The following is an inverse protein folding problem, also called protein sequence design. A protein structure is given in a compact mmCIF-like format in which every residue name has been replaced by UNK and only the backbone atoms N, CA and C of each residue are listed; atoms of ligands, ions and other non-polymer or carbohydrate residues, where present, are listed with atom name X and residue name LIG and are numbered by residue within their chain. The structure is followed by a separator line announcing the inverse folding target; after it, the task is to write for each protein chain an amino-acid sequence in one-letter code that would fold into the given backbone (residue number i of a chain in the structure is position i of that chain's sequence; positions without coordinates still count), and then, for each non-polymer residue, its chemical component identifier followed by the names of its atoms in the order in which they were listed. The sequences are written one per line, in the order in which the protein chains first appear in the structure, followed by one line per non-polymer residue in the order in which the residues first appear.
data_IF_863832104695
#
_entry.id   IF_863832104695
#
_cell.length_a   1.000
_cell.length_b   1.000
_cell.length_c   1.000
_cell.angle_alpha   90.00
_cell.angle_beta   90.00
_cell.angle_gamma   90.00
#
_symmetry.space_group_name_H-M   'P 1'
#
loop_
_entity.id
_entity.type
_entity.pdbx_description
1 polymer ?
#
# COMPACT_ATOMS: atom_id res chain seq x y z
N UNK A 1 -4.60 -0.94 -9.32
CA UNK A 1 -5.38 -1.34 -8.06
C UNK A 1 -6.88 -1.87 -8.48
N UNK A 2 -6.65 -2.86 -8.05
CA UNK A 2 -8.63 -3.18 -8.55
C UNK A 2 -9.07 -2.87 -6.93
N UNK A 3 -10.62 -2.31 -7.42
CA UNK A 3 -11.46 -1.70 -5.95
C UNK A 3 -12.40 -2.59 -5.64
N UNK A 4 -12.06 -2.69 -4.17
CA UNK A 4 -13.43 -4.15 -3.74
C UNK A 4 -14.88 -3.22 -3.52
N UNK A 5 -15.83 -3.55 -4.11
CA UNK A 5 -17.13 -2.18 -3.49
C UNK A 5 -17.84 -3.67 -2.98
N UNK A 6 -17.98 -2.63 -1.40
CA UNK A 6 -19.25 -3.50 -0.70
C UNK A 6 -20.90 -3.72 -1.57
N UNK A 7 -21.11 -4.90 -1.07
CA UNK A 7 -22.60 -5.69 -1.75
C UNK A 7 -23.31 -4.53 -0.97
N UNK A 8 -24.37 -3.88 -1.63
CA UNK A 8 -25.39 -3.20 -0.95
C UNK A 8 -26.69 -3.70 -1.44
N UNK A 9 -27.31 -3.58 -0.39
CA UNK A 9 -29.05 -3.90 -0.79
C UNK A 9 -29.58 -4.05 -2.05
N UNK A 10 -29.48 -3.40 -3.29
CA UNK A 10 -29.79 -3.03 -4.58
C UNK A 10 -29.30 -4.53 -5.50
N UNK A 11 -28.10 -5.19 -4.86
CA UNK A 11 -27.71 -6.22 -5.72
C UNK A 11 -29.22 -7.54 -4.91
N UNK A 12 -29.60 -7.74 -5.43
CA UNK A 12 -30.78 -8.72 -6.08
C UNK A 12 -30.82 -10.00 -5.30
N UNK A 13 -31.79 -10.32 -4.34
CA UNK A 13 -32.05 -12.01 -4.04
C UNK A 13 -30.55 -12.87 -3.24
N UNK A 14 -29.85 -12.20 -2.66
CA UNK A 14 -29.08 -13.25 -1.76
C UNK A 14 -30.00 -14.33 -1.01
N UNK A 15 -29.67 -15.50 -1.07
CA UNK A 15 -29.95 -16.42 -0.24
C UNK A 15 -29.10 -17.53 0.30
N UNK A 16 -29.80 -18.34 1.54
CA UNK A 16 -28.76 -19.16 2.07
C UNK A 16 -29.26 -20.73 1.83
N UNK A 17 -28.56 -21.74 1.09
CA UNK A 17 -28.62 -22.91 0.72
C UNK A 17 -27.64 -24.08 1.32
N UNK A 18 -27.87 -25.11 1.68
CA UNK A 18 -26.92 -25.89 2.75
C UNK A 18 -25.50 -25.09 3.34
N UNK A 19 -26.03 -23.98 3.94
CA UNK A 19 -24.88 -23.31 4.59
C UNK A 19 -23.95 -22.23 3.66
N UNK A 20 -24.19 -22.45 2.64
CA UNK A 20 -23.79 -21.54 1.62
C UNK A 20 -24.32 -20.23 1.53
N UNK A 21 -24.04 -18.92 1.49
CA UNK A 21 -24.73 -17.76 1.34
C UNK A 21 -24.26 -17.16 -0.03
N UNK A 22 -25.38 -17.41 -1.13
CA UNK A 22 -24.91 -17.42 -2.95
C UNK A 22 -25.85 -16.31 -3.31
N UNK A 23 -24.97 -15.43 -4.51
CA UNK A 23 -25.63 -14.55 -5.18
C UNK A 23 -27.04 -15.41 -6.14
N UNK A 24 -27.68 -14.77 -6.26
CA UNK A 24 -28.41 -15.00 -8.08
C UNK A 24 -27.91 -14.22 -8.94
N UNK A 25 -28.24 -14.75 -9.73
CA UNK A 25 -27.29 -14.41 -10.77
C UNK A 25 -28.66 -14.17 -11.64
N UNK A 26 -29.51 -12.89 -12.00
CA UNK A 26 -30.25 -12.64 -13.05
C UNK A 26 -29.14 -12.65 -14.35
N UNK A 27 -29.37 -12.68 -15.08
CA UNK A 27 -28.85 -12.62 -16.68
C UNK A 27 -29.45 -10.88 -16.96
N UNK A 28 -28.25 -10.27 -17.57
CA UNK A 28 -28.61 -8.73 -18.08
C UNK A 28 -30.63 -9.26 -18.40
N UNK A 29 -30.66 -9.70 -19.25
CA UNK A 29 -32.00 -9.99 -19.94
C UNK A 29 -33.15 -10.19 -18.45
N UNK A 30 -32.83 -10.86 -17.49
CA UNK A 30 -34.26 -11.64 -16.21
C UNK A 30 -34.12 -12.67 -16.28
N UNK A 31 -33.23 -13.44 -16.71
CA UNK A 31 -33.48 -15.05 -16.98
C UNK A 31 -32.92 -15.28 -15.76
N UNK A 32 -32.75 -16.45 -15.16
CA UNK A 32 -32.21 -17.38 -14.35
C UNK A 32 -30.61 -18.23 -15.37
N UNK A 33 -30.08 -17.23 -14.71
CA UNK A 33 -28.70 -17.60 -15.41
C UNK A 33 -28.34 -19.69 -14.58
N UNK A 34 -28.75 -20.47 -14.96
CA UNK A 34 -27.53 -21.29 -14.24
C UNK A 34 -25.95 -21.13 -14.79
N UNK A 35 -25.35 -20.78 -13.54
CA UNK A 35 -24.12 -20.90 -13.80
C UNK A 35 -23.40 -21.64 -12.74
N UNK A 36 -22.85 -22.69 -13.50
CA UNK A 36 -22.27 -24.25 -13.09
C UNK A 36 -21.41 -23.53 -11.45
N UNK A 37 -20.88 -22.25 -11.62
CA UNK A 37 -19.93 -21.87 -10.17
C UNK A 37 -20.40 -20.72 -9.76
N UNK A 38 -21.12 -19.83 -9.33
CA UNK A 38 -20.48 -18.35 -9.06
C UNK A 38 -19.62 -18.79 -7.44
N UNK A 39 -18.65 -18.77 -6.73
CA UNK A 39 -17.93 -19.16 -5.59
C UNK A 39 -18.93 -18.44 -4.43
N UNK A 40 -20.34 -18.92 -4.12
CA UNK A 40 -20.99 -18.90 -2.68
C UNK A 40 -19.81 -18.20 -1.68
N UNK A 41 -20.12 -18.00 -0.78
CA UNK A 41 -19.51 -18.02 0.61
C UNK A 41 -20.16 -19.13 1.08
N UNK A 42 -19.26 -19.97 2.21
CA UNK A 42 -19.23 -20.80 2.98
C UNK A 42 -19.58 -20.26 4.38
N UNK A 43 -20.40 -20.27 4.89
CA UNK A 43 -20.95 -19.25 6.13
C UNK A 43 -19.71 -19.73 7.40
N UNK A 44 -20.04 -21.22 7.85
CA UNK A 44 -19.03 -21.87 8.46
C UNK A 44 -17.57 -21.59 8.46
N UNK A 45 -17.16 -21.24 7.43
CA UNK A 45 -15.59 -20.83 7.25
C UNK A 45 -15.27 -19.37 7.68
N UNK A 46 -16.57 -18.63 7.82
CA UNK A 46 -16.35 -17.26 8.25
C UNK A 46 -17.08 -16.78 8.91
N UNK A 47 -17.88 -17.23 10.00
CA UNK A 47 -18.84 -17.22 10.75
C UNK A 47 -18.47 -18.43 12.01
N UNK A 48 -18.42 -17.42 13.17
CA UNK A 48 -18.79 -18.11 14.25
C UNK A 48 -20.24 -17.99 15.15
N UNK A 49 -20.09 -18.42 16.26
CA UNK A 49 -20.84 -17.88 17.56
C UNK A 49 -19.86 -18.32 18.94
N UNK A 50 -20.12 -16.41 19.43
CA UNK A 50 -19.72 -16.49 20.66
C UNK A 50 -20.66 -15.71 21.59
N UNK A 51 -20.72 -16.86 23.00
CA UNK A 51 -21.30 -16.25 23.89
C UNK A 51 -23.05 -15.52 23.70
N UNK A 52 -23.34 -15.98 22.31
CA UNK A 52 -24.99 -15.91 21.72
C UNK A 52 -24.43 -14.80 21.11
N UNK A 53 -23.63 -14.55 20.36
CA UNK A 53 -23.19 -13.27 19.36
C UNK A 53 -22.58 -13.84 18.25
N UNK A 54 -22.76 -12.93 16.46
CA UNK A 54 -21.81 -13.27 15.81
C UNK A 54 -20.60 -13.48 16.34
N UNK A 55 -19.79 -14.13 15.65
CA UNK A 55 -17.99 -14.05 15.43
C UNK A 55 -17.63 -13.85 14.00
N UNK A 56 -17.39 -12.98 13.98
CA UNK A 56 -16.64 -12.21 12.62
C UNK A 56 -14.83 -11.84 12.70
N UNK A 57 -14.75 -12.83 13.65
CA UNK A 57 -13.16 -12.49 14.38
C UNK A 57 -12.74 -13.38 12.65
N UNK A 58 -11.42 -12.90 12.13
CA UNK A 58 -10.21 -13.56 11.31
C UNK A 58 -10.35 -15.43 11.83
N UNK A 59 -10.30 -15.65 12.60
CA UNK A 59 -10.54 -17.13 12.91
C UNK A 59 -11.74 -17.77 13.44
N UNK A 60 -12.93 -16.97 13.25
CA UNK A 60 -14.39 -17.51 13.46
C UNK A 60 -14.68 -18.47 12.13
N UNK A 61 -15.24 -19.68 12.93
CA UNK A 61 -15.22 -20.57 12.18
C UNK A 61 -16.48 -21.20 12.79
N UNK A 62 -17.72 -22.31 12.19
CA UNK A 62 -18.58 -23.30 12.64
C UNK A 62 -20.08 -22.61 12.98
N UNK A 63 -20.07 -21.30 12.14
CA UNK A 63 -21.45 -20.82 12.98
C UNK A 63 -22.84 -21.79 12.89
N UNK A 64 -22.67 -22.69 11.53
CA UNK A 64 -24.21 -23.82 11.64
C UNK A 64 -23.44 -25.61 12.56
N UNK A 65 -21.95 -25.40 12.05
CA UNK A 65 -21.59 -26.77 12.00
C UNK A 65 -21.29 -27.00 13.65
N UNK A 66 -21.41 -25.52 14.62
CA UNK A 66 -20.93 -25.79 16.20
C UNK A 66 -22.33 -26.43 16.67
N UNK A 67 -23.65 -26.19 16.23
CA UNK A 67 -24.88 -26.46 16.49
C UNK A 67 -25.47 -25.21 17.63
N UNK A 68 -24.34 -24.37 17.86
CA UNK A 68 -25.05 -23.15 17.87
C UNK A 68 -25.94 -22.04 17.05
N UNK A 69 -26.33 -22.56 16.29
CA UNK A 69 -27.07 -21.45 15.55
C UNK A 69 -28.16 -22.66 14.94
N UNK A 70 -29.37 -21.28 14.69
CA UNK A 70 -30.12 -21.87 14.39
C UNK A 70 -31.56 -20.68 13.58
N UNK A 71 -32.30 -21.13 12.57
CA UNK A 71 -33.31 -20.15 12.15
C UNK A 71 -32.54 -19.36 11.71
N UNK A 72 -31.52 -19.69 10.47
CA UNK A 72 -30.73 -18.59 9.18
C UNK A 72 -31.59 -18.41 8.78
N UNK A 73 -31.42 -17.16 8.43
CA UNK A 73 -32.12 -16.43 7.39
C UNK A 73 -31.58 -15.40 7.02
N UNK A 74 -31.40 -14.97 5.08
CA UNK A 74 -30.83 -13.23 5.23
C UNK A 74 -32.08 -12.74 4.35
N UNK A 75 -32.22 -11.79 4.83
CA UNK A 75 -33.27 -10.34 4.73
C UNK A 75 -32.69 -9.57 2.70
N UNK A 76 -34.16 -9.30 2.71
CA UNK A 76 -33.75 -8.54 1.29
C UNK A 76 -32.72 -7.16 1.71
N UNK A 77 -32.87 -7.03 2.65
CA UNK A 77 -31.76 -5.87 3.05
C UNK A 77 -30.31 -6.18 3.56
N UNK A 78 -30.10 -7.72 3.18
CA UNK A 78 -28.78 -8.00 3.26
C UNK A 78 -28.50 -8.35 4.79
N UNK A 79 -29.20 -8.20 5.98
CA UNK A 79 -29.07 -8.63 7.02
C UNK A 79 -29.63 -10.22 7.33
N UNK A 80 -28.65 -10.93 7.84
CA UNK A 80 -28.85 -12.05 7.99
C UNK A 80 -29.08 -12.11 9.43
N UNK A 81 -30.28 -13.29 9.68
CA UNK A 81 -30.97 -13.14 11.25
C UNK A 81 -31.06 -14.71 11.36
N UNK A 82 -30.68 -14.69 12.94
CA UNK A 82 -30.34 -16.28 13.39
C UNK A 82 -30.98 -16.53 15.08
N UNK A 83 -30.98 -17.14 15.58
CA UNK A 83 -31.16 -17.54 16.86
C UNK A 83 -29.53 -18.17 17.36
N UNK A 84 -28.82 -17.69 18.47
CA UNK A 84 -27.76 -18.05 18.43
C UNK A 84 -27.75 -18.02 19.96
N UNK A 85 -27.38 -19.34 20.61
CA UNK A 85 -27.16 -19.95 21.60
C UNK A 85 -25.71 -19.34 22.58
N UNK A 86 -26.63 -18.89 23.87
CA UNK A 86 -24.84 -18.65 24.76
C UNK A 86 -24.41 -19.30 25.45
N UNK A 87 -23.37 -19.20 26.31
CA UNK A 87 -22.81 -20.32 27.05
C UNK A 87 -23.26 -20.75 28.06
N UNK A 88 -24.59 -20.02 28.70
CA UNK A 88 -25.81 -20.50 29.28
C UNK A 88 -26.79 -21.65 28.69
N UNK A 89 -26.78 -21.86 27.12
CA UNK A 89 -27.41 -22.37 26.50
C UNK A 89 -28.57 -21.95 26.35
N UNK A 90 -28.98 -20.50 26.77
CA UNK A 90 -30.04 -19.34 26.00
C UNK A 90 -30.09 -18.98 24.91
N UNK A 91 -31.13 -19.09 24.04
CA UNK A 91 -31.32 -19.13 22.20
C UNK A 91 -31.66 -17.20 22.39
N UNK A 92 -30.89 -16.35 21.82
CA UNK A 92 -31.03 -14.87 21.58
C UNK A 92 -30.66 -14.70 20.04
N UNK A 93 -32.23 -14.09 19.97
CA UNK A 93 -31.85 -13.83 18.08
C UNK A 93 -31.77 -12.62 17.88
N UNK A 94 -30.10 -12.86 16.75
CA UNK A 94 -29.65 -11.92 16.27
C UNK A 94 -29.54 -11.53 14.70
N UNK A 95 -29.37 -10.29 14.66
CA UNK A 95 -29.04 -9.85 13.30
C UNK A 95 -27.46 -9.17 12.98
N UNK A 96 -26.65 -9.60 12.11
CA UNK A 96 -25.67 -9.35 11.13
C UNK A 96 -26.03 -8.63 10.00
N UNK A 97 -25.37 -7.05 9.55
CA UNK A 97 -25.37 -6.34 8.51
C UNK A 97 -24.74 -7.10 7.59
N UNK A 98 -24.58 -8.12 6.63
CA UNK A 98 -23.30 -8.63 5.18
C UNK A 98 -23.33 -7.33 5.15
N UNK A 99 -23.05 -6.16 4.83
CA UNK A 99 -22.95 -5.60 3.79
C UNK A 99 -21.09 -4.53 4.11
N UNK A 100 -21.11 -4.98 5.68
CA UNK A 100 -20.46 -5.03 6.01
C UNK A 100 -19.03 -5.30 5.78
N UNK A 101 -19.55 -7.00 5.50
CA UNK A 101 -18.67 -8.46 5.92
C UNK A 101 -17.87 -8.72 4.11
N UNK A 102 -19.00 -8.45 3.39
CA UNK A 102 -19.37 -8.93 2.17
C UNK A 102 -18.50 -7.95 0.66
N UNK A 103 -17.33 -8.08 0.10
CA UNK A 103 -16.69 -7.76 -0.89
C UNK A 103 -17.59 -8.45 -2.17
N UNK A 104 -17.44 -7.60 -3.12
CA UNK A 104 -17.76 -8.16 -4.57
C UNK A 104 -16.25 -7.64 -5.31
N UNK A 105 -15.65 -8.34 -6.18
CA UNK A 105 -14.64 -7.63 -7.02
C UNK A 105 -14.62 -8.85 -8.16
N UNK A 106 -14.88 -8.68 -9.10
CA UNK A 106 -15.16 -9.05 -10.84
C UNK A 106 -15.95 -10.33 -10.71
N UNK A 107 -15.75 -11.76 -10.29
CA UNK A 107 -15.80 -12.71 -11.03
C UNK A 107 -16.11 -13.75 -8.88
N UNK A 108 -15.87 -12.89 -7.91
CA UNK A 108 -15.71 -13.16 -6.94
C UNK A 108 -16.06 -12.85 -5.89
N UNK A 109 -16.75 -13.24 -4.45
CA UNK A 109 -17.21 -12.82 -3.51
C UNK A 109 -16.23 -13.02 -2.62
N UNK A 110 -15.81 -11.90 -1.45
CA UNK A 110 -15.12 -11.92 0.18
C UNK A 110 -15.47 -11.30 0.93
N UNK A 111 -15.74 -12.38 2.27
CA UNK A 111 -15.54 -12.08 3.55
C UNK A 111 -14.10 -11.31 4.07
N UNK A 112 -14.85 -10.08 4.41
CA UNK A 112 -13.24 -9.74 5.31
C UNK A 112 -14.29 -9.75 6.69
N UNK A 113 -13.60 -9.84 7.95
CA UNK A 113 -13.32 -9.67 9.14
C UNK A 113 -13.06 -7.91 9.34
N UNK A 114 -13.63 -7.68 10.60
CA UNK A 114 -13.62 -5.76 11.04
C UNK A 114 -11.99 -5.74 10.71
N UNK A 115 -11.81 -4.51 9.65
CA UNK A 115 -10.32 -4.46 9.71
C UNK A 115 -10.00 -3.31 11.38
N UNK A 116 -8.67 -3.76 11.82
CA UNK A 116 -8.08 -2.99 12.25
C UNK A 116 -7.79 -1.59 12.30
N UNK A 117 -8.10 -1.14 11.16
CA UNK A 117 -8.00 0.45 10.54
C UNK A 117 -8.93 0.79 10.73
N UNK A 118 -9.05 2.13 11.75
CA UNK A 118 -9.96 2.80 12.42
C UNK A 118 -10.88 3.61 11.09
N UNK A 119 -9.86 3.97 10.05
CA UNK A 119 -10.98 4.53 8.55
C UNK A 119 -11.74 3.70 7.97
N UNK A 120 -11.55 2.70 8.18
CA UNK A 120 -12.44 1.38 7.57
C UNK A 120 -13.01 0.69 8.65
N UNK A 121 -12.68 0.56 9.42
CA UNK A 121 -14.30 -0.13 10.59
C UNK A 121 -14.50 1.20 11.51
N UNK A 122 -14.16 2.17 11.97
CA UNK A 122 -14.83 3.08 12.63
C UNK A 122 -15.41 4.28 12.13
N UNK A 123 -15.81 5.18 12.70
CA UNK A 123 -17.19 6.51 12.22
C UNK A 123 -17.08 7.43 13.21
N UNK A 124 -17.73 8.10 12.33
CA UNK A 124 -18.86 9.42 13.52
C UNK A 124 -17.89 10.23 14.56
N UNK A 125 -16.29 9.89 14.21
CA UNK A 125 -15.21 10.08 15.45
C UNK A 125 -15.24 12.01 15.66
N UNK A 126 -15.28 12.04 16.81
CA UNK A 126 -15.64 13.54 17.61
C UNK A 126 -14.28 13.49 18.00
N UNK A 127 -13.65 14.71 18.56
CA UNK A 127 -13.12 15.81 19.64
C UNK A 127 -14.13 16.32 20.68
N UNK A 128 -13.78 15.41 21.90
CA UNK A 128 -14.25 16.16 22.91
C UNK A 128 -13.13 16.52 23.88
N UNK A 129 -12.77 17.95 24.10
CA UNK A 129 -11.60 18.05 24.86
C UNK A 129 -10.23 17.60 24.36
N UNK A 130 -9.35 16.55 25.31
CA UNK A 130 -8.79 15.28 24.49
C UNK A 130 -8.84 14.33 24.30
N UNK A 131 -10.26 13.60 24.30
CA UNK A 131 -10.65 12.31 24.13
C UNK A 131 -11.28 12.79 22.47
N UNK A 132 -10.29 11.54 21.80
CA UNK A 132 -11.17 11.40 20.79
C UNK A 132 -12.29 10.32 21.09
N UNK A 133 -13.24 10.74 20.61
CA UNK A 133 -14.73 9.51 20.60
C UNK A 133 -15.13 9.46 19.20
N UNK A 134 -15.65 7.92 19.08
CA UNK A 134 -16.50 7.35 17.81
C UNK A 134 -17.39 6.37 18.09
N UNK A 135 -17.41 5.59 17.01
CA UNK A 135 -18.11 4.41 17.10
C UNK A 135 -17.48 3.58 16.00
N UNK A 136 -16.85 2.10 16.41
CA UNK A 136 -16.06 1.37 16.12
C UNK A 136 -16.70 -0.40 15.84
N UNK A 137 -16.65 -0.96 14.41
CA UNK A 137 -17.15 -2.06 14.41
C UNK A 137 -16.96 -3.38 14.81
N UNK A 138 -16.86 -3.86 15.92
CA UNK A 138 -16.54 -5.35 16.72
C UNK A 138 -16.75 -6.58 15.77
N UNK A 139 -15.93 -7.50 16.34
CA UNK A 139 -16.08 -9.08 15.86
C UNK A 139 -16.87 -9.92 16.20
N UNK A 140 -17.64 -8.73 17.20
CA UNK A 140 -18.99 -8.94 17.25
C UNK A 140 -20.26 -9.21 16.26
N UNK A 141 -20.00 -8.20 15.14
CA UNK A 141 -20.52 -7.96 14.01
C UNK A 141 -21.45 -6.70 14.55
N UNK A 142 -21.09 -6.15 15.38
CA UNK A 142 -21.95 -4.88 16.05
C UNK A 142 -21.26 -3.22 15.93
N UNK A 143 -21.92 -2.18 16.36
CA UNK A 143 -21.03 -0.96 16.29
C UNK A 143 -21.39 -0.65 18.12
N UNK A 144 -19.73 -0.46 18.46
CA UNK A 144 -19.44 0.07 19.90
C UNK A 144 -18.94 1.21 19.90
N UNK A 145 -19.87 2.09 21.05
CA UNK A 145 -19.59 3.22 21.61
C UNK A 145 -18.02 2.86 21.86
N UNK A 146 -17.15 4.00 21.54
CA UNK A 146 -15.14 4.12 21.91
C UNK A 146 -14.63 5.19 22.33
N UNK A 147 -13.68 5.34 23.07
CA UNK A 147 -13.61 6.66 23.42
C UNK A 147 -11.93 6.51 24.04
N UNK A 148 -10.97 7.48 23.57
CA UNK A 148 -9.64 7.38 23.96
C UNK A 148 -9.11 8.56 24.29
N UNK A 149 -8.45 8.67 25.22
CA UNK A 149 -7.71 10.15 25.55
C UNK A 149 -6.31 10.35 25.09
N UNK A 150 -6.38 10.93 24.08
CA UNK A 150 -4.69 11.30 23.61
C UNK A 150 -3.65 11.45 24.42
N UNK A 151 -4.10 12.32 25.47
CA UNK A 151 -2.98 13.19 26.21
C UNK A 151 -1.91 11.13 26.56
N UNK A 152 -2.59 10.13 26.55
CA UNK A 152 -2.03 9.08 27.27
C UNK A 152 -0.34 8.94 26.44
N UNK A 153 -0.67 9.33 25.16
CA UNK A 153 -0.14 8.95 23.91
C UNK A 153 0.74 10.03 22.76
N UNK A 154 0.38 11.66 22.94
CA UNK A 154 0.53 12.33 21.89
C UNK A 154 1.52 13.50 23.41
N UNK A 155 2.38 13.61 22.63
CA UNK A 155 3.14 14.50 23.18
C UNK A 155 3.64 15.94 21.92
N UNK A 156 3.99 17.00 22.77
CA UNK A 156 4.39 18.19 21.97
C UNK A 156 6.05 18.00 22.00
N UNK A 157 6.27 17.97 21.03
CA UNK A 157 8.25 18.46 20.46
C UNK A 157 8.61 19.19 19.71
N UNK A 158 8.77 20.58 20.05
CA UNK A 158 9.28 21.18 19.59
C UNK A 158 8.31 21.72 18.36
N UNK A 159 6.96 22.33 18.60
CA UNK A 159 5.53 22.52 18.03
C UNK A 159 4.79 21.32 16.85
N UNK A 160 5.61 20.21 17.31
CA UNK A 160 4.91 19.10 16.56
C UNK A 160 4.57 17.97 17.42
N UNK A 161 3.50 17.38 16.82
CA UNK A 161 2.75 16.03 17.53
C UNK A 161 3.59 14.84 17.62
N UNK A 162 4.31 14.13 18.39
CA UNK A 162 4.86 13.32 18.95
C UNK A 162 3.89 11.42 19.72
N UNK A 163 3.87 10.71 18.76
CA UNK A 163 3.28 9.68 19.72
C UNK A 163 4.80 9.22 20.24
N UNK A 164 4.44 8.86 21.43
CA UNK A 164 5.55 7.90 22.61
C UNK A 164 4.21 7.13 22.97
N UNK A 165 5.21 5.94 23.37
CA UNK A 165 4.96 4.37 24.39
C UNK A 165 4.23 5.45 25.37
N UNK A 166 2.98 4.32 25.32
CA UNK A 166 1.88 4.69 26.63
C UNK A 166 2.68 4.87 27.49
N UNK A 167 2.65 6.14 28.62
CA UNK A 167 3.45 6.64 29.54
C UNK A 167 2.17 7.16 30.64
N UNK A 168 2.51 6.69 31.66
CA UNK A 168 2.11 7.39 33.52
C UNK A 168 2.39 8.60 33.27
N UNK A 169 1.32 9.66 32.24
CA UNK A 169 1.57 10.99 32.71
C UNK A 169 0.48 11.51 31.50
N UNK A 170 0.03 12.69 31.94
CA UNK A 170 -0.46 13.72 31.27
C UNK A 170 0.83 14.09 29.39
N UNK A 171 0.04 13.44 28.65
CA UNK A 171 0.64 14.26 27.59
C UNK A 171 0.95 15.55 26.99
N UNK A 172 2.11 16.22 26.66
CA UNK A 172 2.46 17.54 27.13
C UNK A 172 1.50 18.15 25.75
N UNK A 173 1.45 17.63 24.68
CA UNK A 173 0.79 18.25 23.81
C UNK A 173 -0.49 19.01 24.27
N UNK A 174 -1.25 18.96 25.16
CA UNK A 174 -2.97 19.46 25.62
C UNK A 174 -1.82 20.62 26.30
N UNK A 175 -1.01 20.54 27.39
CA UNK A 175 -0.23 21.50 28.43
C UNK A 175 -0.10 22.58 27.32
N UNK A 176 0.99 22.38 25.89
CA UNK A 176 1.35 23.20 25.61
C UNK A 176 0.98 23.91 24.14
N UNK A 177 -0.47 23.56 24.19
CA UNK A 177 -1.02 23.57 22.96
C UNK A 177 -2.53 24.10 22.99
N UNK A 178 -2.90 24.36 21.84
CA UNK A 178 -4.46 25.19 21.73
C UNK A 178 -5.25 24.99 20.32
N UNK A 179 -6.06 24.89 20.67
CA UNK A 179 -6.82 24.89 19.01
C UNK A 179 -7.33 23.82 18.55
N UNK A 180 -6.90 22.92 19.52
CA UNK A 180 -7.40 21.33 18.51
C UNK A 180 -8.82 20.98 17.96
N UNK A 181 -8.47 20.61 16.62
CA UNK A 181 -9.36 20.39 16.14
C UNK A 181 -9.10 18.97 15.14
N UNK A 182 -10.32 17.91 15.17
CA UNK A 182 -10.18 16.66 14.35
C UNK A 182 -10.70 17.26 12.96
N UNK A 183 -10.15 16.63 12.13
CA UNK A 183 -10.82 16.37 10.67
C UNK A 183 -11.30 15.02 10.64
N UNK A 184 -12.93 14.92 10.66
CA UNK A 184 -14.09 13.48 10.58
C UNK A 184 -13.15 12.71 9.60
N UNK A 185 -13.14 13.18 8.54
CA UNK A 185 -13.26 12.41 7.63
C UNK A 185 -11.60 11.61 7.42
N UNK A 186 -10.14 12.73 7.74
CA UNK A 186 -9.25 11.62 7.11
C UNK A 186 -8.58 11.73 8.47
N UNK A 187 -9.17 11.63 10.12
CA UNK A 187 -8.69 11.41 11.42
C UNK A 187 -7.70 11.87 11.65
N UNK A 188 -7.81 13.31 11.13
CA UNK A 188 -6.55 14.39 11.17
C UNK A 188 -6.31 15.05 12.12
N UNK A 189 -5.47 14.99 13.96
CA UNK A 189 -5.83 16.10 14.46
C UNK A 189 -4.59 17.18 14.10
N UNK A 190 -5.39 18.79 14.19
CA UNK A 190 -4.74 19.54 14.01
C UNK A 190 -4.70 20.54 15.15
N UNK A 191 -4.13 21.52 15.54
CA UNK A 191 -3.80 22.61 16.61
C UNK A 191 -2.25 23.18 16.52
N UNK A 192 -2.22 24.23 17.65
CA UNK A 192 -1.40 24.69 17.45
C UNK A 192 -0.31 24.38 18.75
N UNK A 193 1.04 24.18 18.59
CA UNK A 193 2.21 23.78 19.31
C UNK A 193 2.89 24.58 19.52
N UNK A 194 3.45 24.97 21.28
CA UNK A 194 4.71 25.73 21.52
C UNK A 194 6.12 25.32 21.03
N UNK A 195 6.84 25.85 20.14
CA UNK A 195 8.07 25.42 20.11
C UNK A 195 8.73 25.60 21.07
N UNK A 196 10.46 25.40 21.11
CA UNK A 196 11.23 25.68 22.12
C UNK A 196 11.31 27.03 22.13
N UNK A 197 11.22 27.74 21.27
CA UNK A 197 11.16 29.47 21.27
C UNK A 197 10.10 29.83 22.15
N UNK A 198 9.08 29.08 22.44
CA UNK A 198 7.46 29.51 22.85
C UNK A 198 6.91 30.20 21.97
N UNK A 199 6.96 30.21 20.33
CA UNK A 199 6.74 30.06 19.27
C UNK A 199 5.10 29.49 19.06
N UNK A 200 4.02 29.72 19.03
CA UNK A 200 2.89 28.74 18.55
C UNK A 200 2.88 28.15 17.01
N UNK A 201 3.00 27.18 16.87
CA UNK A 201 3.20 26.75 15.03
C UNK A 201 2.24 25.02 15.22
N UNK A 202 1.69 25.46 13.54
CA UNK A 202 0.22 24.81 13.05
C UNK A 202 1.38 23.58 13.46
N UNK A 203 0.68 21.96 13.88
CA UNK A 203 0.79 20.82 13.73
C UNK A 203 0.01 19.87 13.35
N UNK A 204 -0.12 18.99 12.82
CA UNK A 204 -1.27 17.94 12.72
C UNK A 204 -0.87 16.62 12.33
N UNK A 205 -1.32 15.70 12.62
CA UNK A 205 -0.93 14.35 12.86
C UNK A 205 -2.33 13.05 12.32
N UNK A 206 -2.09 12.39 11.75
CA UNK A 206 -3.42 11.40 11.24
C UNK A 206 -3.12 10.94 12.32
N UNK A 207 -4.32 10.06 12.66
CA UNK A 207 -4.64 9.45 14.26
C UNK A 207 -4.45 7.87 14.02
N UNK A 208 -5.15 7.48 12.29
CA UNK A 208 -5.23 6.38 11.92
C UNK A 208 -3.91 5.32 11.69
N UNK A 209 -2.68 6.25 11.86
CA UNK A 209 -1.28 5.34 11.81
C UNK A 209 -1.20 5.52 13.18
N UNK A 210 -1.69 5.27 14.21
CA UNK A 210 -1.61 5.29 15.54
C UNK A 210 -2.57 4.51 16.77
N UNK A 211 -3.89 4.47 16.41
CA UNK A 211 -5.06 4.23 16.84
C UNK A 211 -5.29 3.09 15.89
N UNK A 212 -5.76 2.21 16.44
CA UNK A 212 -6.31 0.79 16.03
C UNK A 212 -7.71 0.69 16.72
N UNK A 213 -8.29 -0.25 16.02
CA UNK A 213 -9.92 -0.96 16.33
C UNK A 213 -9.80 -2.04 17.00
N UNK A 214 -9.41 -2.63 18.58
CA UNK A 214 -9.52 -4.10 18.63
C UNK A 214 -10.93 -4.19 19.06
N UNK A 215 -11.60 -4.92 18.71
CA UNK A 215 -12.80 -5.37 19.14
C UNK A 215 -14.05 -4.26 19.51
N UNK A 216 -13.77 -3.43 18.55
CA UNK A 216 -15.19 -2.31 18.76
C UNK A 216 -14.19 -1.38 20.08
N UNK A 217 -13.06 -1.29 20.02
CA UNK A 217 -12.72 -0.04 21.37
C UNK A 217 -11.12 0.30 20.35
N UNK A 218 -11.13 1.42 20.50
CA UNK A 218 -10.04 2.36 20.40
C UNK A 218 -8.28 1.95 21.12
N UNK A 219 -7.62 1.53 20.52
CA UNK A 219 -6.24 1.47 21.14
C UNK A 219 -4.95 1.79 20.61
N UNK A 220 -4.22 2.63 21.11
CA UNK A 220 -3.32 2.78 20.98
C UNK A 220 -2.43 1.57 20.35
N UNK A 221 -1.69 1.93 19.01
CA UNK A 221 -0.71 0.69 18.25
C UNK A 221 0.83 2.22 18.35
N UNK A 222 1.79 1.33 19.30
CA UNK A 222 2.44 1.61 19.63
C UNK A 222 3.58 2.13 18.37
N UNK A 223 4.08 3.15 17.88
CA UNK A 223 4.69 3.47 16.62
C UNK A 223 5.77 2.70 16.86
N UNK A 224 5.67 1.81 15.41
CA UNK A 224 6.11 0.05 14.66
C UNK A 224 7.66 1.04 14.81
N UNK A 225 8.63 -0.05 15.30
CA UNK A 225 10.26 0.62 15.15
C UNK A 225 10.22 0.46 13.43
N UNK A 226 11.11 1.41 13.15
CA UNK A 226 11.73 1.19 11.73
C UNK A 226 11.43 0.08 10.81
N UNK A 227 12.28 -0.77 11.74
CA UNK A 227 12.54 -2.77 11.13
C UNK A 227 11.36 -3.47 11.55
N UNK A 228 10.00 -2.61 12.39
CA UNK A 228 9.05 -3.82 12.89
C UNK A 228 8.55 -4.34 11.64
N UNK A 229 8.11 -5.74 11.58
CA UNK A 229 6.87 -6.03 10.58
C UNK A 229 6.25 -4.97 9.70
N UNK A 230 5.29 -3.95 10.36
CA UNK A 230 5.13 -2.78 9.72
C UNK A 230 5.47 -1.48 9.50
N UNK A 231 7.11 -1.59 10.54
CA UNK A 231 7.50 -0.60 10.37
C UNK A 231 7.98 0.29 8.98
N UNK A 232 8.49 1.57 8.71
CA UNK A 232 8.70 2.24 7.91
C UNK A 232 9.71 1.84 6.50
N UNK A 233 10.97 0.80 7.24
CA UNK A 233 11.85 0.09 6.67
C UNK A 233 11.40 -1.23 5.78
N UNK A 234 10.47 -1.66 6.84
CA UNK A 234 9.88 -3.11 6.45
C UNK A 234 8.93 -2.61 5.34
N UNK A 235 7.81 -1.77 5.13
CA UNK A 235 6.90 -1.50 4.10
C UNK A 235 8.02 -0.80 3.21
N UNK A 236 9.02 0.00 3.16
CA UNK A 236 10.30 0.28 2.02
C UNK A 236 10.88 -1.16 1.25
N UNK A 237 10.90 -1.85 1.90
CA UNK A 237 11.65 -3.37 1.86
C UNK A 237 10.57 -4.36 1.04
N UNK A 238 9.38 -4.55 1.34
CA UNK A 238 8.14 -5.05 0.96
C UNK A 238 8.17 -4.35 -0.65
N UNK A 239 8.31 -2.63 -0.65
CA UNK A 239 8.63 -2.00 -1.88
C UNK A 239 9.52 -2.11 -2.72
N UNK A 240 11.07 -2.88 -2.37
CA UNK A 240 11.69 -2.87 -3.29
C UNK A 240 11.76 -3.65 -3.86
N UNK A 241 12.62 -3.57 -5.72
CA UNK A 241 12.49 -4.21 -7.05
C UNK A 241 12.67 -5.41 -6.93
N UNK A 242 13.68 -6.13 -5.87
CA UNK A 242 13.90 -7.77 -5.95
C UNK A 242 12.65 -8.73 -6.17
N UNK A 243 11.51 -8.36 -5.63
CA UNK A 243 10.19 -8.92 -5.99
C UNK A 243 9.88 -9.18 -7.32
N UNK A 244 9.89 -7.89 -8.00
CA UNK A 244 9.82 -7.68 -9.33
C UNK A 244 10.94 -8.08 -10.51
N UNK A 245 11.99 -8.33 -9.94
CA UNK A 245 12.73 -9.13 -10.98
C UNK A 245 12.84 -10.49 -10.86
N UNK A 246 11.79 -11.42 -9.62
CA UNK A 246 11.69 -12.37 -9.43
C UNK A 246 10.29 -13.22 -10.47
N UNK A 247 9.38 -11.93 -11.20
CA UNK A 247 8.59 -11.64 -12.06
C UNK A 247 9.12 -11.54 -12.95
N UNK A 248 10.40 -11.19 -13.31
CA UNK A 248 11.24 -10.86 -14.85
C UNK A 248 11.64 -12.43 -14.86
N UNK A 249 12.31 -12.94 -13.98
CA UNK A 249 13.09 -14.47 -14.12
C UNK A 249 12.02 -15.14 -14.56
N UNK A 250 10.82 -15.36 -13.74
CA UNK A 250 9.96 -16.17 -14.18
C UNK A 250 9.25 -16.07 -15.93
N UNK A 251 9.00 -14.61 -16.04
CA UNK A 251 8.69 -14.33 -17.70
C UNK A 251 9.39 -15.66 -18.52
N UNK A 252 10.84 -14.96 -18.42
CA UNK A 252 11.68 -15.32 -18.91
C UNK A 252 11.89 -17.20 -18.79
N UNK A 253 11.62 -17.73 -17.55
CA UNK A 253 11.90 -18.82 -17.75
C UNK A 253 10.76 -19.98 -18.53
N UNK A 254 9.32 -19.03 -18.81
CA UNK A 254 8.24 -19.25 -19.30
C UNK A 254 8.37 -19.35 -20.86
N UNK A 255 9.29 -18.51 -20.98
CA UNK A 255 9.05 -18.27 -22.47
C UNK A 255 8.94 -16.78 -23.16
N UNK A 256 8.41 -15.89 -22.32
CA UNK A 256 7.22 -15.04 -22.69
C UNK A 256 8.33 -13.63 -22.51
N UNK A 257 9.53 -13.61 -23.53
CA UNK A 257 10.30 -12.40 -23.66
C UNK A 257 9.91 -11.22 -23.39
N UNK A 258 8.80 -10.76 -24.50
CA UNK A 258 7.85 -9.53 -24.00
C UNK A 258 7.31 -8.58 -22.83
N UNK A 259 6.77 -9.73 -21.87
CA UNK A 259 6.47 -9.57 -20.65
C UNK A 259 7.44 -9.64 -19.63
N UNK A 260 8.76 -10.32 -19.84
CA UNK A 260 10.02 -10.22 -19.43
C UNK A 260 10.69 -8.34 -19.13
N UNK A 261 10.83 -8.20 -20.91
CA UNK A 261 10.83 -6.76 -21.24
C UNK A 261 9.91 -5.76 -20.53
N UNK A 262 8.96 -5.78 -20.14
CA UNK A 262 7.99 -5.24 -19.45
C UNK A 262 8.18 -4.86 -17.73
N UNK A 263 8.34 -6.20 -17.49
CA UNK A 263 8.21 -6.44 -16.19
C UNK A 263 9.47 -5.72 -15.39
N UNK A 264 10.76 -5.97 -16.56
CA UNK A 264 11.64 -5.60 -16.27
C UNK A 264 12.12 -3.80 -16.37
N UNK A 265 10.89 -3.01 -17.29
CA UNK A 265 11.00 -1.71 -17.34
C UNK A 265 10.54 -1.04 -16.21
N UNK A 266 9.17 -2.03 -15.93
CA UNK A 266 8.64 -1.42 -14.35
C UNK A 266 9.93 -1.46 -12.99
N UNK A 267 10.55 -2.51 -13.08
CA UNK A 267 11.62 -2.76 -12.05
C UNK A 267 12.21 -1.93 -12.19
N UNK A 268 12.86 -1.32 -13.26
CA UNK A 268 13.88 -0.45 -13.59
C UNK A 268 13.13 1.10 -13.10
N UNK A 269 12.37 1.61 -14.01
CA UNK A 269 11.74 2.04 -12.92
C UNK A 269 11.49 2.87 -11.83
N UNK A 270 11.09 1.80 -10.85
CA UNK A 270 11.38 1.88 -9.21
C UNK A 270 12.73 1.83 -8.60
N UNK A 271 13.74 1.52 -9.14
CA UNK A 271 14.82 1.47 -8.73
C UNK A 271 15.43 2.69 -9.28
N UNK A 272 15.11 3.03 -10.19
CA UNK A 272 15.63 4.68 -10.65
C UNK A 272 14.82 5.49 -9.51
N UNK A 273 13.86 5.75 -9.49
CA UNK A 273 12.79 6.54 -8.76
C UNK A 273 13.52 6.10 -7.83
N UNK A 274 13.29 5.26 -6.71
CA UNK A 274 14.33 5.08 -5.35
C UNK A 274 15.79 5.71 -5.47
N UNK A 275 16.35 5.42 -5.96
CA UNK A 275 18.01 5.59 -6.01
C UNK A 275 18.14 6.75 -6.18
N UNK A 276 17.13 7.64 -6.71
CA UNK A 276 17.50 9.44 -7.05
C UNK A 276 16.69 9.71 -5.97
N UNK A 277 15.54 9.39 -5.14
CA UNK A 277 14.90 9.76 -4.31
C UNK A 277 16.11 9.80 -3.06
N UNK A 278 16.84 8.50 -2.82
CA UNK A 278 17.62 8.61 -1.63
C UNK A 278 18.93 9.60 -1.95
N UNK A 279 19.43 9.24 -2.97
CA UNK A 279 20.76 9.98 -3.05
C UNK A 279 20.12 11.54 -2.86
N UNK A 280 19.06 12.00 -3.44
CA UNK A 280 18.69 13.22 -3.30
C UNK A 280 17.94 13.66 -1.56
N UNK A 281 17.65 12.71 -0.79
CA UNK A 281 17.25 12.85 0.55
C UNK A 281 18.71 12.78 1.06
N UNK A 282 19.84 11.97 1.25
CA UNK A 282 21.12 12.30 1.69
C UNK A 282 21.60 13.87 1.54
N UNK A 283 21.75 14.34 0.02
CA UNK A 283 21.88 15.80 0.20
C UNK A 283 21.36 16.98 0.38
N UNK A 284 20.15 16.68 0.98
CA UNK A 284 18.46 17.66 0.81
C UNK A 284 18.14 17.36 1.21
N UNK A 285 17.72 16.67 2.36
CA UNK A 285 16.68 15.99 3.59
C UNK A 285 15.42 16.24 2.33
N UNK A 286 14.12 16.99 3.04
CA UNK A 286 13.00 16.43 2.70
C UNK A 286 12.64 17.34 1.04
N UNK A 287 13.69 18.27 0.91
CA UNK A 287 13.73 19.08 -0.37
C UNK A 287 14.32 18.01 -1.61
N UNK A 288 15.59 17.68 -0.68
CA UNK A 288 16.33 16.85 -1.98
C UNK A 288 15.56 15.72 -2.48
N UNK A 289 14.49 14.91 -1.44
CA UNK A 289 13.92 13.73 -1.84
C UNK A 289 13.11 14.17 -2.67
N UNK A 290 12.28 15.11 -2.51
CA UNK A 290 10.88 15.76 -3.73
C UNK A 290 11.85 15.91 -4.93
N UNK A 291 12.98 16.29 -4.84
CA UNK A 291 13.81 16.61 -6.40
C UNK A 291 14.56 15.58 -6.86
N UNK A 292 14.54 14.70 -5.70
CA UNK A 292 15.37 13.21 -6.16
C UNK A 292 14.49 12.57 -6.91
N UNK A 293 12.99 12.71 -6.48
CA UNK A 293 11.59 12.09 -7.36
C UNK A 293 11.61 12.69 -8.70
N UNK A 294 11.69 13.96 -8.71
CA UNK A 294 11.17 14.39 -9.97
C UNK A 294 12.13 14.35 -10.92
N UNK A 295 13.36 14.35 -10.80
CA UNK A 295 14.58 14.21 -11.56
C UNK A 295 14.32 12.49 -11.89
N UNK A 296 14.60 11.55 -10.68
CA UNK A 296 14.46 10.00 -11.01
C UNK A 296 13.17 10.01 -11.96
N UNK A 297 12.20 10.33 -11.61
CA UNK A 297 11.00 9.94 -12.41
C UNK A 297 10.82 10.40 -13.52
N UNK A 298 11.27 11.45 -13.79
CA UNK A 298 11.95 11.83 -15.71
C UNK A 298 12.67 10.66 -16.25
N UNK A 299 14.11 10.68 -15.80
CA UNK A 299 14.49 9.50 -16.11
C UNK A 299 14.35 7.92 -16.27
N UNK A 300 13.18 7.47 -15.22
CA UNK A 300 12.79 5.90 -15.23
C UNK A 300 11.75 6.09 -16.31
N UNK A 301 10.94 7.07 -17.16
CA UNK A 301 10.22 7.00 -17.76
C UNK A 301 10.47 7.07 -19.06
N UNK A 302 11.46 7.84 -19.44
CA UNK A 302 12.27 8.06 -20.55
C UNK A 302 13.02 6.26 -20.69
N UNK A 303 13.53 5.75 -20.15
CA UNK A 303 13.63 3.99 -20.03
C UNK A 303 12.97 3.26 -19.82
N UNK A 304 11.83 3.56 -19.32
CA UNK A 304 10.71 2.89 -20.03
C UNK A 304 10.24 3.08 -21.82
N UNK A 305 10.05 3.92 -22.03
CA UNK A 305 10.04 4.41 -22.96
C UNK A 305 11.06 3.59 -24.33
N UNK A 306 12.15 3.61 -23.96
CA UNK A 306 12.81 3.12 -24.26
C UNK A 306 13.01 1.35 -24.32
N UNK A 307 12.69 1.23 -23.33
CA UNK A 307 12.39 -0.82 -23.54
C UNK A 307 11.06 -1.05 -23.89
N UNK A 308 9.93 -0.29 -23.62
CA UNK A 308 8.22 -0.60 -24.49
C UNK A 308 9.50 -0.50 -26.24
N UNK A 309 9.85 0.52 -26.74
CA UNK A 309 10.09 0.61 -28.11
C UNK A 309 10.91 -1.17 -28.82
N UNK A 310 11.72 -1.98 -27.60
CA UNK A 310 12.21 -3.03 -27.66
C UNK A 310 10.92 -4.54 -27.64
N UNK A 311 9.98 -4.02 -27.46
CA UNK A 311 8.59 -4.77 -27.25
C UNK A 311 7.95 -4.93 -28.47
N UNK A 312 8.21 -6.03 -28.91
CA UNK A 312 7.54 -6.87 -29.99
C UNK A 312 6.01 -6.92 -30.58
N UNK A 313 5.97 -7.46 -29.34
CA UNK A 313 3.64 -7.40 -29.27
C UNK A 313 3.61 -5.88 -28.85
N UNK A 314 2.17 -5.68 -29.95
CA UNK A 314 1.93 -4.60 -29.58
C UNK A 314 0.96 -3.96 -29.01
N UNK A 315 -0.03 -5.27 -28.07
CA UNK A 315 -0.47 -5.29 -27.39
C UNK A 315 0.01 -5.37 -25.77
N UNK A 316 1.59 -5.91 -26.07
CA UNK A 316 1.97 -6.06 -24.40
C UNK A 316 3.13 -4.10 -24.59
N UNK A 317 3.32 -3.91 -25.40
CA UNK A 317 3.36 -2.62 -25.68
C UNK A 317 3.07 -1.31 -25.27
N UNK A 318 1.54 -1.24 -25.35
CA UNK A 318 0.41 -0.77 -25.09
C UNK A 318 0.16 -0.83 -23.74
N UNK A 319 0.66 -1.61 -22.98
CA UNK A 319 0.45 -1.63 -21.37
C UNK A 319 1.62 -0.85 -20.77
N UNK A 320 2.52 0.14 -21.52
CA UNK A 320 3.68 0.85 -20.81
C UNK A 320 2.96 1.99 -21.43
N UNK A 321 1.89 2.92 -20.35
CA UNK A 321 1.81 4.08 -20.42
C UNK A 321 2.70 4.82 -21.14
N UNK A 322 2.17 5.93 -22.48
CA UNK A 322 3.26 6.74 -22.70
C UNK A 322 3.87 8.44 -21.77
N UNK A 323 5.12 8.48 -22.30
CA UNK A 323 5.86 9.75 -21.77
C UNK A 323 4.59 10.91 -21.80
N UNK A 324 3.67 11.29 -21.00
CA UNK A 324 3.30 12.23 -20.86
C UNK A 324 3.63 13.38 -19.83
N UNK A 325 3.60 14.39 -19.84
CA UNK A 325 3.43 15.67 -19.18
C UNK A 325 2.80 15.55 -18.11
N UNK A 326 1.44 14.81 -18.10
CA UNK A 326 0.21 14.55 -16.92
C UNK A 326 0.43 13.51 -15.78
N UNK A 327 1.54 12.03 -17.02
CA UNK A 327 2.31 11.67 -16.72
C UNK A 327 2.81 11.66 -14.84
N UNK A 328 3.77 12.83 -15.85
CA UNK A 328 5.17 12.93 -15.10
C UNK A 328 4.50 13.74 -13.79
N UNK A 329 3.49 14.72 -14.09
CA UNK A 329 3.25 15.29 -12.57
C UNK A 329 2.53 14.36 -11.62
N UNK A 330 1.64 13.70 -11.69
CA UNK A 330 1.05 12.70 -11.45
C UNK A 330 2.51 11.94 -10.71
N UNK A 331 2.62 11.17 -11.04
CA UNK A 331 3.81 10.38 -10.91
C UNK A 331 5.10 10.84 -9.96
N UNK A 332 5.45 12.19 -9.90
CA UNK A 332 6.21 12.91 -9.34
C UNK A 332 5.69 12.82 -7.97
N UNK A 333 4.27 13.70 -7.99
CA UNK A 333 3.23 14.12 -6.69
C UNK A 333 3.25 12.81 -5.85
N UNK A 334 3.23 11.72 -6.46
CA UNK A 334 2.83 10.61 -5.74
C UNK A 334 4.00 9.82 -5.16
N UNK A 335 5.34 9.96 -5.57
CA UNK A 335 6.58 9.85 -5.37
C UNK A 335 7.54 10.77 -4.17
N UNK A 336 6.35 12.09 -4.58
CA UNK A 336 7.40 13.35 -3.88
C UNK A 336 6.20 13.12 -2.17
N UNK A 337 5.33 12.46 -2.41
CA UNK A 337 4.40 12.44 -1.10
C UNK A 337 5.10 11.53 -0.40
N UNK A 338 5.01 10.01 -0.86
CA UNK A 338 5.80 8.92 -0.35
C UNK A 338 7.57 9.17 0.34
N UNK A 339 7.98 9.75 -0.30
CA UNK A 339 8.84 10.31 -0.15
C UNK A 339 8.90 11.43 1.05
N UNK A 340 8.18 12.21 0.88
CA UNK A 340 7.86 13.00 2.37
C UNK A 340 7.93 11.87 4.07
N UNK A 341 7.06 10.97 3.79
CA UNK A 341 7.15 9.73 4.45
C UNK A 341 8.16 9.29 5.02
N UNK A 342 9.31 9.20 3.84
CA UNK A 342 10.41 8.60 3.82
C UNK A 342 11.47 9.61 4.12
N UNK A 343 11.27 10.94 4.27
CA UNK A 343 12.37 11.84 4.94
C UNK A 343 12.32 12.47 6.40
N UNK A 344 11.70 11.08 7.37
CA UNK A 344 12.16 11.00 8.28
C UNK A 344 12.82 10.42 8.76
N UNK A 345 13.37 9.31 7.70
CA UNK A 345 13.84 8.02 7.88
C UNK A 345 15.80 8.57 7.29
N UNK A 346 15.72 9.49 6.72
CA UNK A 346 16.96 10.13 6.20
C UNK A 346 17.63 11.07 6.48
N UNK A 347 16.84 11.51 7.78
CA UNK A 347 17.60 12.42 8.81
C UNK A 347 18.16 11.30 10.13
N UNK A 348 17.66 10.26 10.28
CA UNK A 348 18.27 9.03 11.31
C UNK A 348 19.42 8.16 10.26
N UNK A 349 19.42 8.10 9.20
CA UNK A 349 20.53 7.01 7.99
C UNK A 349 21.37 8.56 8.23
N UNK A 350 21.23 9.83 7.83
CA UNK A 350 22.34 10.48 7.88
C UNK A 350 23.50 10.52 9.67
N UNK A 351 22.93 9.91 10.63
CA UNK A 351 23.72 9.70 11.28
C UNK A 351 24.07 8.71 12.02
N UNK A 352 24.53 7.72 11.22
CA UNK A 352 24.64 6.38 10.75
C UNK A 352 25.78 6.67 10.33
N UNK A 353 26.27 7.29 8.61
CA UNK A 353 27.49 7.52 8.06
C UNK A 353 28.55 8.06 8.09
N UNK A 354 28.92 7.84 9.13
CA UNK A 354 30.57 8.01 9.23
C UNK A 354 31.27 8.13 7.34
N UNK A 355 32.55 9.24 7.91
CA UNK A 355 33.16 9.64 6.48
C UNK A 355 33.37 8.84 5.35
N UNK A 356 33.23 7.31 5.82
CA UNK A 356 33.89 5.71 5.24
C UNK A 356 33.06 5.96 3.55
N UNK A 357 31.78 6.19 3.74
CA UNK A 357 30.85 5.86 2.48
C UNK A 357 30.83 6.83 1.80
N UNK A 358 30.90 8.29 2.21
CA UNK A 358 30.59 9.33 1.27
C UNK A 358 32.19 9.06 -0.11
N UNK A 359 33.13 8.61 0.46
CA UNK A 359 34.38 8.43 0.05
C UNK A 359 34.27 7.59 -1.39
N UNK A 360 33.60 6.42 -0.57
CA UNK A 360 33.89 5.43 -1.35
C UNK A 360 32.51 5.82 -2.70
N UNK A 361 31.58 6.32 -2.30
CA UNK A 361 30.41 6.31 -3.15
C UNK A 361 30.70 7.74 -4.12
N UNK A 362 31.75 8.78 -3.89
CA UNK A 362 31.83 9.45 -4.57
C UNK A 362 32.95 8.97 -5.45
N UNK A 363 34.18 8.26 -5.40
CA UNK A 363 34.77 7.61 -5.59
C UNK A 363 33.95 6.65 -6.77
N UNK A 364 32.66 6.19 -6.73
CA UNK A 364 32.43 5.25 -7.78
C UNK A 364 31.15 6.12 -8.65
N UNK A 365 30.98 6.93 -8.18
CA UNK A 365 29.96 8.35 -9.14
C UNK A 365 30.92 9.15 -10.00
N UNK A 366 32.04 8.91 -9.06
CA UNK A 366 33.00 10.41 -10.45
C UNK A 366 33.78 9.48 -11.18
N UNK A 367 33.91 8.24 -11.03
CA UNK A 367 34.64 7.08 -11.96
C UNK A 367 33.48 7.01 -12.65
N UNK A 368 32.35 6.40 -12.61
CA UNK A 368 31.28 6.47 -13.36
C UNK A 368 31.10 7.59 -14.51
N UNK A 369 30.86 9.23 -13.95
CA UNK A 369 30.97 10.21 -14.79
C UNK A 369 32.20 10.06 -15.50
N UNK A 370 33.50 10.05 -14.80
CA UNK A 370 34.37 10.23 -16.19
C UNK A 370 34.69 9.26 -16.89
N UNK A 371 34.21 8.18 -16.76
CA UNK A 371 33.57 7.43 -17.97
C UNK A 371 33.07 7.08 -18.59
N UNK A 372 31.63 8.34 -18.61
CA UNK A 372 31.14 8.47 -19.55
C UNK A 372 31.21 9.38 -20.23
N UNK A 373 32.01 10.28 -19.59
CA UNK A 373 32.25 11.96 -20.27
C UNK A 373 33.77 11.67 -20.72
N UNK A 374 35.06 10.47 -20.71
CA UNK A 374 35.64 10.26 -21.57
C UNK A 374 35.05 9.67 -22.71
N UNK A 375 34.40 8.58 -22.79
CA UNK A 375 34.19 7.64 -23.70
C UNK A 375 32.83 9.33 -24.62
N UNK A 376 32.59 9.64 -24.16
CA UNK A 376 31.65 11.30 -25.08
C UNK A 376 32.37 11.92 -25.86
N UNK A 377 34.05 12.18 -24.74
CA UNK A 377 34.84 13.42 -25.34
C UNK A 377 35.85 12.42 -26.38
N UNK A 378 35.93 11.44 -26.21
CA UNK A 378 36.56 10.43 -27.39
C UNK A 378 35.82 10.44 -28.41
N UNK A 379 34.77 9.95 -28.28
CA UNK A 379 34.21 9.32 -29.39
C UNK A 379 33.94 11.22 -30.44
N UNK A 380 33.29 11.94 -29.42
CA UNK A 380 33.32 13.20 -30.45
C UNK A 380 34.60 13.99 -31.09
N UNK A 381 35.40 13.94 -30.26
CA UNK A 381 37.01 13.60 -30.95
C UNK A 381 37.98 12.98 -31.92
N UNK A 382 36.78 11.52 -31.94
CA UNK A 382 37.94 10.84 -33.19
C UNK A 382 36.53 10.97 -34.63
N UNK A 383 35.29 11.81 -33.91
CA UNK A 383 34.43 11.61 -35.31
C UNK A 383 34.46 13.18 -35.55
N UNK A 384 35.44 14.14 -35.20
CA UNK A 384 35.36 14.88 -35.82
C UNK A 384 34.30 16.33 -36.07
N UNK A 385 33.46 16.26 -34.75
CA UNK A 385 32.27 17.24 -34.72
C UNK A 385 32.19 18.32 -33.83
N UNK A 386 31.96 19.52 -34.37
CA UNK A 386 31.93 20.61 -33.59
C UNK A 386 30.23 21.01 -33.17
N UNK A 387 30.38 21.60 -32.05
CA UNK A 387 29.06 21.55 -31.58
C UNK A 387 27.35 22.62 -32.18
N UNK A 388 27.37 22.55 -33.50
CA UNK A 388 26.75 23.54 -34.37
C UNK A 388 25.54 22.82 -35.09
N UNK A 389 25.43 21.42 -35.63
CA UNK A 389 24.66 21.32 -36.14
C UNK A 389 24.28 19.97 -36.68
N UNK A 390 23.29 18.77 -36.33
CA UNK A 390 22.62 17.42 -36.23
C UNK A 390 22.90 16.56 -37.65
N UNK A 391 22.71 15.72 -37.93
CA UNK A 391 21.90 14.84 -37.48
C UNK A 391 21.69 13.29 -36.72
N UNK A 392 20.77 12.95 -36.24
CA UNK A 392 19.81 11.82 -35.73
C UNK A 392 20.70 10.90 -34.64
N UNK A 393 19.95 10.48 -33.70
CA UNK A 393 20.55 9.82 -32.19
C UNK A 393 20.34 8.24 -32.74
N UNK A 394 19.33 7.74 -33.94
CA UNK A 394 18.94 6.74 -34.47
C UNK A 394 20.53 5.51 -34.24
N UNK A 395 21.41 5.74 -34.92
CA UNK A 395 22.69 4.85 -34.76
C UNK A 395 22.74 4.37 -33.77
N UNK A 396 22.80 5.46 -32.53
CA UNK A 396 23.39 5.21 -31.38
C UNK A 396 22.89 4.09 -30.14
N UNK A 397 21.62 3.11 -30.61
CA UNK A 397 20.65 2.65 -29.85
C UNK A 397 21.29 1.23 -30.10
N UNK A 398 21.47 0.92 -30.99
CA UNK A 398 22.25 -0.47 -31.18
C UNK A 398 22.58 -1.32 -30.68
N UNK A 399 24.23 -0.66 -29.28
CA UNK A 399 25.01 -1.12 -28.71
C UNK A 399 24.16 -1.29 -27.49
N UNK A 400 23.13 -0.82 -27.06
CA UNK A 400 22.56 -1.43 -25.78
C UNK A 400 21.41 -2.70 -26.31
N UNK A 401 20.91 -2.49 -27.32
CA UNK A 401 20.31 -3.50 -27.45
C UNK A 401 20.93 -5.17 -27.77
N UNK A 402 22.08 -4.97 -28.28
CA UNK A 402 23.37 -5.58 -28.22
C UNK A 402 23.56 -6.51 -27.06
N UNK A 403 23.72 -5.88 -26.01
CA UNK A 403 23.98 -5.90 -24.40
C UNK A 403 23.04 -7.16 -24.32
N UNK A 404 21.31 -6.71 -24.49
CA UNK A 404 20.45 -7.31 -23.56
C UNK A 404 20.45 -8.98 -24.70
N UNK A 405 20.55 -8.28 -26.00
CA UNK A 405 20.59 -9.51 -26.55
C UNK A 405 21.65 -11.02 -26.41
N UNK A 406 23.03 -10.80 -25.86
CA UNK A 406 23.94 -11.52 -25.48
C UNK A 406 23.35 -11.55 -23.99
N UNK A 407 22.95 -10.95 -22.93
CA UNK A 407 22.57 -11.60 -21.97
C UNK A 407 21.33 -12.82 -22.15
N UNK A 408 20.93 -12.50 -22.98
CA UNK A 408 19.16 -13.61 -23.52
C UNK A 408 19.76 -14.79 -23.83
N UNK A 409 20.83 -14.80 -24.63
CA UNK A 409 21.58 -15.97 -25.30
C UNK A 409 21.98 -16.61 -24.61
N UNK A 410 23.18 -16.06 -23.70
CA UNK A 410 23.94 -16.79 -22.19
C UNK A 410 23.03 -17.30 -21.59
N UNK A 411 21.89 -16.77 -21.09
CA UNK A 411 20.73 -17.86 -20.35
C UNK A 411 20.09 -18.83 -21.17
N UNK A 412 20.10 -18.69 -22.40
CA UNK A 412 19.27 -19.49 -23.13
C UNK A 412 20.12 -21.18 -23.47
N UNK A 413 21.23 -21.35 -23.23
CA UNK A 413 21.50 -22.22 -23.67
C UNK A 413 22.25 -23.43 -22.83
N UNK A 414 21.26 -24.61 -22.27
CA UNK A 414 21.40 -25.29 -21.48
C UNK A 414 22.83 -26.39 -21.65
N UNK A 415 24.26 -26.07 -20.82
CA UNK A 415 25.51 -26.71 -20.69
C UNK A 415 24.97 -28.16 -20.60
N UNK A 416 24.74 -29.13 -21.65
CA UNK A 416 24.65 -30.63 -20.46
C UNK A 416 26.03 -31.17 -21.00
N UNK A 417 27.29 -30.94 -20.02
CA UNK A 417 28.63 -31.62 -20.39
C UNK A 417 28.17 -33.31 -20.17
N UNK A 418 27.70 -34.38 -20.62
CA UNK A 418 27.62 -35.38 -20.42
C UNK A 418 28.97 -35.73 -20.84
N UNK A 419 29.73 -36.01 -19.53
CA UNK A 419 30.73 -37.37 -18.85
C UNK A 419 31.00 -38.24 -19.19
N UNK A 420 32.09 -38.69 -20.91
CA UNK A 420 31.66 -40.16 -20.70
C UNK A 420 33.17 -40.61 -20.23
#
# INVERSE_FOLDING_TARGET
MSVWVPVTSRSKFWYIEDGWLNTPLMSPDGKDVKIDAFPGIKLDDVLGVKNGHFDVSPDASGLISSGKSMSLKIGQDFVLHAQLQDDMGDWHPRQLNMSFFIFAKDKSVEFKSPSTNIKISGGAFILEGTKIKGICLASDGLLHDTEYDLTKFLDNKNGAFVARDEADGLGGYAISGNNFALDENDIILTGKLKNDADDEVNAAIDLSLHLSNIDGQLQFKPPQGPWDRDGAWTQFAETFPYVSWAVVAAHLVSGNIDQAKRAAARSLYALIVFASCTAGGIVGNGLGISMGAALGTAAAMKIEELVASTIVDPQVAAQIDPATLERYFKEVLVNAAAGKVGGVLSKRAARFGGSYVSDAIEGMTKKAMDGAKRKIITDATEQGLSFTSGPSLAYRTNDFVIILDNIGQELGEPRLEIKS
#
